data_IF_999483939391
#
_entry.id   IF_999483939391
#
_cell.length_a   1.000
_cell.length_b   1.000
_cell.length_c   1.000
_cell.angle_alpha   90.00
_cell.angle_beta   90.00
_cell.angle_gamma   90.00
#
_symmetry.space_group_name_H-M   'P 1'
#
loop_
_entity.id
_entity.type
_entity.pdbx_description
1 polymer ?
#
# COMPACT_ATOMS: atom_id res chain seq x y z
N UNK A 1 14.06 5.44 11.35
CA UNK A 1 13.16 4.78 10.30
C UNK A 1 13.65 3.57 10.75
N UNK A 2 14.24 3.35 11.59
CA UNK A 2 14.71 1.58 12.46
C UNK A 2 13.89 1.03 13.18
N UNK A 3 12.67 1.70 13.77
CA UNK A 3 11.72 0.94 14.93
C UNK A 3 11.29 -0.03 14.35
N UNK A 4 10.94 -0.33 12.94
CA UNK A 4 10.06 -1.46 12.41
C UNK A 4 10.57 -2.21 11.92
N UNK A 5 12.52 -2.29 11.98
CA UNK A 5 13.01 -3.41 11.35
C UNK A 5 12.96 -4.19 11.91
N UNK A 6 13.33 -5.60 11.54
CA UNK A 6 13.20 -7.01 11.78
C UNK A 6 12.13 -7.03 13.21
N UNK A 7 10.19 -6.50 12.80
CA UNK A 7 9.43 -6.88 13.61
C UNK A 7 9.01 -7.48 12.48
N UNK A 8 8.01 -8.71 12.75
CA UNK A 8 7.56 -10.05 11.87
C UNK A 8 5.93 -9.15 11.69
N UNK A 9 5.63 -8.27 12.38
CA UNK A 9 4.45 -7.81 12.18
C UNK A 9 4.32 -6.47 11.99
N UNK A 10 3.63 -6.07 11.63
CA UNK A 10 3.04 -4.76 10.50
C UNK A 10 2.60 -3.98 11.92
N UNK A 11 3.03 -2.72 12.06
CA UNK A 11 2.01 -2.07 13.43
C UNK A 11 0.21 -2.01 12.77
N UNK A 12 -0.09 -1.78 13.91
CA UNK A 12 -1.78 -1.68 13.96
C UNK A 12 -2.68 -0.48 13.53
N UNK A 13 -1.81 1.01 13.12
CA UNK A 13 -2.46 2.00 13.39
C UNK A 13 -2.90 1.97 12.09
N UNK A 14 -3.00 1.52 10.68
CA UNK A 14 -3.39 1.76 9.64
C UNK A 14 -4.09 0.23 9.30
N UNK A 15 -5.63 0.15 9.40
CA UNK A 15 -5.98 -0.69 9.20
C UNK A 15 -6.51 -1.01 7.63
N UNK A 16 -6.23 -1.83 6.91
CA UNK A 16 -6.72 -2.26 5.48
C UNK A 16 -8.16 -2.77 5.34
N UNK A 17 -8.97 -1.82 4.36
CA UNK A 17 -10.44 -1.94 4.23
C UNK A 17 -10.18 -2.45 2.72
N UNK A 18 -9.83 -2.51 1.86
CA UNK A 18 -10.35 -2.90 0.06
C UNK A 18 -8.42 -2.87 -0.60
N UNK A 19 -8.96 -3.26 -1.26
CA UNK A 19 -7.53 -3.34 -2.16
C UNK A 19 -8.05 -3.11 -3.77
N UNK A 20 -7.80 -2.81 -4.33
CA UNK A 20 -7.69 -2.67 -6.40
C UNK A 20 -6.15 -2.98 -6.41
N UNK A 21 -6.30 -4.06 -7.53
CA UNK A 21 -5.36 -4.47 -7.59
C UNK A 21 -5.29 -4.94 -9.59
N UNK A 22 -4.47 -4.10 -9.94
CA UNK A 22 -3.94 -4.04 -11.25
C UNK A 22 -2.64 -5.16 -11.93
N UNK A 23 -3.11 -6.30 -12.20
CA UNK A 23 -1.70 -6.92 -12.25
C UNK A 23 -1.78 -6.98 -13.98
N UNK A 24 -0.58 -6.89 -14.42
CA UNK A 24 -0.07 -7.10 -15.65
C UNK A 24 1.46 -7.86 -16.36
N UNK A 25 1.11 -9.13 -16.32
CA UNK A 25 1.88 -9.94 -16.88
C UNK A 25 2.63 -9.69 -18.18
N UNK A 26 4.32 -10.05 -17.98
CA UNK A 26 4.68 -9.91 -19.39
C UNK A 26 4.97 -11.44 -19.58
N UNK A 27 4.23 -12.45 -20.74
CA UNK A 27 4.80 -13.77 -20.52
C UNK A 27 6.53 -13.93 -21.70
N UNK A 28 6.67 -12.93 -22.58
CA UNK A 28 7.64 -13.02 -22.83
C UNK A 28 9.19 -12.62 -22.23
N UNK A 29 8.82 -11.64 -21.50
CA UNK A 29 10.42 -11.11 -21.16
C UNK A 29 10.20 -11.70 -19.28
N UNK A 30 9.10 -12.69 -18.82
CA UNK A 30 9.06 -13.66 -18.11
C UNK A 30 9.09 -12.21 -16.65
N UNK A 31 7.93 -11.33 -16.60
CA UNK A 31 8.22 -10.24 -15.75
C UNK A 31 6.91 -10.29 -15.46
N UNK A 32 6.20 -9.35 -14.47
CA UNK A 32 5.18 -8.70 -14.05
C UNK A 32 5.80 -7.00 -13.75
N UNK A 33 4.12 -6.56 -14.13
CA UNK A 33 3.96 -4.71 -14.32
C UNK A 33 2.95 -4.78 -13.17
N UNK A 34 2.34 -3.49 -12.58
CA UNK A 34 0.97 -3.36 -12.07
C UNK A 34 1.09 -2.10 -11.17
N UNK A 35 -0.12 -2.43 -10.47
CA UNK A 35 -0.74 -1.02 -9.09
C UNK A 35 -0.95 -1.85 -8.06
N UNK A 36 -1.29 -1.04 -6.92
CA UNK A 36 -2.12 -1.66 -5.90
C UNK A 36 -2.73 0.06 -5.47
N UNK A 37 -3.94 0.15 -5.43
CA UNK A 37 -4.63 0.89 -4.22
C UNK A 37 -5.21 0.22 -3.14
N UNK A 38 -4.39 0.48 -2.06
CA UNK A 38 -4.72 0.46 -0.84
C UNK A 38 -5.83 1.23 0.33
N UNK A 39 -6.70 0.77 0.47
CA UNK A 39 -7.94 1.76 1.31
C UNK A 39 -7.41 1.73 2.71
N UNK A 40 -6.83 2.64 3.49
CA UNK A 40 -6.56 2.51 4.84
C UNK A 40 -7.39 3.68 5.70
N UNK A 41 -7.71 2.41 6.75
CA UNK A 41 -8.38 3.43 7.53
C UNK A 41 -7.24 3.94 8.76
N UNK A 42 -6.77 5.11 9.27
CA UNK A 42 -5.83 5.52 10.39
C UNK A 42 -6.54 5.73 11.60
N UNK A 43 -6.46 4.95 12.65
CA UNK A 43 -6.72 4.88 13.34
C UNK A 43 -6.41 5.43 14.81
N UNK A 44 -5.02 5.99 14.39
CA UNK A 44 -3.88 6.99 15.14
C UNK A 44 -3.81 7.87 14.54
N UNK A 45 -2.71 8.87 15.05
CA UNK A 45 -1.94 9.79 14.49
C UNK A 45 -0.18 9.47 14.13
N UNK A 46 -0.28 9.00 12.75
CA UNK A 46 1.13 8.81 12.08
C UNK A 46 1.73 9.49 10.82
N UNK A 47 2.78 9.05 10.77
CA UNK A 47 3.67 10.10 9.99
C UNK A 47 4.54 9.44 9.03
N UNK A 48 4.09 7.71 9.00
CA UNK A 48 4.61 6.35 8.41
C UNK A 48 3.17 5.47 8.26
N UNK A 49 3.45 5.37 6.91
CA UNK A 49 2.84 3.75 6.55
C UNK A 49 3.67 2.31 6.33
N UNK A 50 3.62 1.44 7.09
CA UNK A 50 5.06 0.11 7.08
C UNK A 50 4.03 -0.90 6.24
N UNK A 51 4.39 -1.71 5.07
CA UNK A 51 3.62 -2.28 4.26
C UNK A 51 4.87 -3.37 3.51
N UNK A 52 4.41 -5.00 3.51
CA UNK A 52 4.86 -5.94 3.09
C UNK A 52 5.09 -5.63 1.49
N UNK A 53 6.81 -6.00 1.21
CA UNK A 53 7.46 -6.37 -0.20
C UNK A 53 8.28 -7.40 0.03
N UNK A 54 7.60 -8.47 -0.87
CA UNK A 54 8.60 -9.52 -0.92
C UNK A 54 8.65 -9.92 -2.42
N UNK A 55 10.24 -9.47 -2.66
CA UNK A 55 10.33 -9.39 -3.74
C UNK A 55 9.86 -8.80 -5.20
N UNK A 56 9.78 -7.44 -4.98
CA UNK A 56 9.05 -6.07 -5.10
C UNK A 56 9.70 -4.94 -5.67
N UNK A 57 9.73 -4.86 -6.57
CA UNK A 57 10.62 -3.41 -6.74
C UNK A 57 9.02 -2.44 -6.73
N UNK A 58 9.16 -1.39 -6.07
CA UNK A 58 8.73 -0.32 -6.03
C UNK A 58 8.89 0.72 -6.35
N UNK A 59 8.60 1.30 -7.61
CA UNK A 59 9.00 2.90 -8.11
C UNK A 59 8.31 3.97 -7.14
N UNK A 60 9.68 4.64 -6.60
CA UNK A 60 9.43 5.85 -5.60
C UNK A 60 8.19 6.69 -6.28
N UNK A 61 8.04 7.06 -7.25
CA UNK A 61 7.54 8.41 -7.95
C UNK A 61 6.44 7.88 -8.07
N UNK A 62 5.96 6.31 -7.89
CA UNK A 62 4.42 6.14 -8.51
C UNK A 62 3.73 5.91 -7.42
N UNK A 63 4.23 6.41 -6.12
CA UNK A 63 3.45 6.64 -4.81
C UNK A 63 2.98 7.54 -4.79
N UNK A 64 1.75 7.59 -4.49
CA UNK A 64 0.69 8.73 -3.81
C UNK A 64 -0.31 8.35 -2.89
N UNK A 65 -1.07 9.49 -2.51
CA UNK A 65 -2.44 9.17 -1.13
C UNK A 65 -3.23 9.80 -2.45
N UNK A 66 -4.54 9.32 -2.07
CA UNK A 66 -5.58 10.07 -2.23
C UNK A 66 -6.22 10.18 -0.81
N UNK A 67 -6.97 10.89 -0.87
CA UNK A 67 -8.28 11.06 0.44
C UNK A 67 -9.14 10.80 -0.28
N UNK A 68 -10.40 9.64 0.74
CA UNK A 68 -11.41 9.03 -0.07
C UNK A 68 -12.86 10.26 0.45
N UNK A 69 -13.22 10.80 -0.94
CA UNK A 69 -13.94 11.83 -0.19
C UNK A 69 -15.22 11.16 0.11
N UNK A 70 -15.46 11.75 1.84
CA UNK A 70 -16.55 11.16 2.29
C UNK A 70 -17.89 11.83 1.62
N UNK A 71 -18.66 11.60 0.81
CA UNK A 71 -19.61 11.11 0.11
C UNK A 71 -20.99 11.05 1.07
N UNK A 72 -20.78 12.52 2.11
CA UNK A 72 -21.83 12.69 2.69
C UNK A 72 -23.06 12.53 1.70
N UNK A 73 -23.84 11.48 1.24
CA UNK A 73 -25.65 11.52 0.71
C UNK A 73 -26.03 12.13 1.84
N UNK A 74 -26.55 13.30 1.49
CA UNK A 74 -27.82 13.45 1.54
C UNK A 74 -29.12 13.18 1.49
#
# INVERSE_FOLDING_TARGET
MEQFKGQPRLPKFALPKGYDITFKPDLTACSFGGAVAVELDIISDIWLVVLNAADLSVDAASVSFTHRDSSSKK
#
